data_IF_848056059062
#
_entry.id   IF_848056059062
#
_cell.length_a   1.000
_cell.length_b   1.000
_cell.length_c   1.000
_cell.angle_alpha   90.00
_cell.angle_beta   90.00
_cell.angle_gamma   90.00
#
_symmetry.space_group_name_H-M   'P 1'
#
loop_
_entity.id
_entity.type
_entity.pdbx_description
1 polymer ?
#
# COMPACT_ATOMS: atom_id res chain seq x y z
N UNK A 1 24.32 56.20 9.81
CA UNK A 1 24.68 56.51 8.37
C UNK A 1 22.90 56.27 7.88
N UNK A 2 22.21 57.84 7.81
CA UNK A 2 21.06 58.04 7.36
C UNK A 2 20.68 57.88 5.64
N UNK A 3 19.90 57.21 5.42
CA UNK A 3 19.75 56.48 3.80
C UNK A 3 18.30 57.28 4.27
N UNK A 4 17.77 58.11 3.43
CA UNK A 4 16.54 58.52 2.68
C UNK A 4 16.49 58.39 1.60
N UNK A 5 15.50 57.56 1.12
CA UNK A 5 14.65 56.60 -0.28
C UNK A 5 13.95 57.31 -0.11
N UNK A 6 13.88 58.03 -1.29
CA UNK A 6 12.34 58.82 -2.13
C UNK A 6 12.09 57.45 -3.12
N UNK A 7 10.75 57.38 -3.34
CA UNK A 7 10.41 56.22 -4.45
C UNK A 7 9.13 55.46 -4.23
N UNK A 8 8.32 55.30 -5.28
CA UNK A 8 6.94 54.86 -5.16
C UNK A 8 6.55 53.30 -4.66
N UNK A 9 5.99 52.61 -4.05
CA UNK A 9 6.09 51.23 -3.44
C UNK A 9 5.14 50.48 -4.25
N UNK A 10 5.97 50.48 -5.41
CA UNK A 10 4.61 49.28 -7.00
C UNK A 10 5.91 48.34 -6.79
N UNK A 11 5.16 46.82 -6.76
CA UNK A 11 5.75 45.74 -6.61
C UNK A 11 7.15 45.28 -7.02
N UNK A 12 7.07 44.43 -5.92
CA UNK A 12 8.39 43.34 -5.94
C UNK A 12 9.25 43.52 -5.30
N UNK A 13 10.39 43.36 -4.23
CA UNK A 13 11.34 42.79 -3.98
C UNK A 13 11.07 42.25 -2.09
N UNK A 14 11.08 41.19 -1.94
CA UNK A 14 11.40 40.88 -0.86
C UNK A 14 12.50 41.12 -0.18
N UNK A 15 12.81 41.95 0.67
CA UNK A 15 14.09 41.61 1.72
C UNK A 15 13.67 40.40 2.51
N UNK A 16 14.51 39.73 2.56
CA UNK A 16 15.00 38.59 3.97
C UNK A 16 16.20 39.35 4.79
N UNK A 17 16.15 39.60 5.71
CA UNK A 17 16.93 39.81 6.99
C UNK A 17 17.09 38.37 7.69
N UNK A 18 18.70 38.00 7.41
CA UNK A 18 18.32 36.57 7.80
C UNK A 18 19.65 37.25 9.55
N UNK A 19 18.87 36.72 10.74
CA UNK A 19 19.46 36.80 11.88
C UNK A 19 20.19 35.21 11.95
N UNK A 20 21.47 35.01 11.82
CA UNK A 20 22.17 33.86 12.16
C UNK A 20 22.90 34.21 13.62
N UNK A 21 22.47 33.78 14.81
CA UNK A 21 22.94 33.58 16.16
C UNK A 21 23.35 31.81 16.29
N UNK A 22 24.17 31.38 16.03
CA UNK A 22 24.82 30.00 16.15
C UNK A 22 25.38 29.52 17.44
N UNK A 23 24.17 29.38 18.43
CA UNK A 23 25.11 28.74 19.61
C UNK A 23 25.53 27.35 19.72
N UNK A 24 26.57 26.87 19.61
CA UNK A 24 27.35 25.47 19.70
C UNK A 24 27.52 25.44 21.18
N UNK A 25 26.88 24.34 21.88
CA UNK A 25 27.14 24.01 22.94
C UNK A 25 28.05 22.58 22.54
N UNK A 26 28.96 22.73 23.62
CA UNK A 26 29.68 21.18 23.84
C UNK A 26 29.31 20.11 24.87
N UNK A 27 27.96 19.29 24.54
CA UNK A 27 27.75 18.55 26.00
C UNK A 27 27.59 17.22 24.87
N UNK A 28 27.83 15.33 25.60
CA UNK A 28 28.00 15.17 24.76
C UNK A 28 26.45 14.25 24.78
N UNK A 29 25.11 14.10 25.10
CA UNK A 29 24.32 14.00 25.63
C UNK A 29 22.77 14.67 24.79
N UNK A 30 22.83 14.63 23.17
CA UNK A 30 21.79 15.79 22.77
C UNK A 30 20.30 14.81 23.04
N UNK A 31 19.96 15.68 23.48
CA UNK A 31 18.58 15.81 23.15
C UNK A 31 18.07 16.75 21.87
N UNK A 32 17.53 16.49 20.76
CA UNK A 32 17.58 16.99 19.73
C UNK A 32 16.02 18.14 20.31
N UNK A 33 16.07 19.36 20.26
CA UNK A 33 15.37 20.18 20.41
C UNK A 33 14.59 20.48 19.40
N UNK A 34 13.74 19.91 18.84
CA UNK A 34 12.67 20.24 17.90
C UNK A 34 12.35 21.85 17.46
N UNK A 35 12.68 22.72 17.39
CA UNK A 35 12.26 24.37 16.80
C UNK A 35 10.88 24.19 16.27
N UNK A 36 9.51 24.19 17.13
CA UNK A 36 8.42 24.41 15.91
C UNK A 36 8.04 26.34 15.67
N UNK A 37 8.33 26.14 14.68
CA UNK A 37 8.11 27.60 14.16
C UNK A 37 6.63 27.75 14.06
N UNK A 38 6.15 28.31 15.26
CA UNK A 38 4.75 28.78 14.69
C UNK A 38 4.68 30.33 13.77
N UNK A 39 4.53 30.21 12.40
CA UNK A 39 3.93 31.14 11.55
C UNK A 39 2.44 31.22 11.54
N UNK A 40 1.93 32.23 12.49
CA UNK A 40 1.01 32.89 12.11
C UNK A 40 0.50 34.08 10.80
N UNK A 41 0.21 32.88 9.76
CA UNK A 41 0.33 33.65 9.00
C UNK A 41 -1.61 33.70 8.59
N UNK A 42 -2.42 34.17 8.60
CA UNK A 42 -3.41 34.31 8.37
C UNK A 42 -3.69 34.28 6.75
N UNK A 43 -4.07 32.80 6.13
CA UNK A 43 -4.41 32.89 4.76
C UNK A 43 -4.39 31.36 4.17
N UNK A 44 -5.40 31.08 3.54
CA UNK A 44 -6.32 29.44 3.05
C UNK A 44 -5.21 28.82 2.39
N UNK A 45 -3.98 28.22 2.96
CA UNK A 45 -3.36 27.13 2.52
C UNK A 45 -3.71 25.99 3.26
N UNK A 46 -3.74 25.20 2.55
CA UNK A 46 -3.95 23.56 2.96
C UNK A 46 -2.72 23.42 3.90
N UNK A 47 -2.57 22.01 4.91
CA UNK A 47 -1.68 21.87 5.30
C UNK A 47 -0.91 20.89 4.02
N UNK A 48 0.27 21.64 4.25
CA UNK A 48 0.95 20.70 3.46
C UNK A 48 1.57 19.40 4.57
N UNK A 49 1.48 18.50 4.07
CA UNK A 49 1.42 17.28 4.62
C UNK A 49 3.24 16.92 4.69
N UNK A 50 3.69 16.98 5.53
CA UNK A 50 5.03 16.17 6.02
C UNK A 50 5.18 14.71 5.74
N UNK A 51 6.12 14.73 4.30
CA UNK A 51 6.52 13.44 3.95
C UNK A 51 6.53 12.88 5.20
N UNK A 52 5.75 11.20 5.25
CA UNK A 52 6.19 10.12 5.83
C UNK A 52 7.30 10.07 6.52
N UNK A 53 7.34 9.53 7.86
CA UNK A 53 8.56 9.08 8.03
C UNK A 53 9.22 7.86 7.75
N UNK A 54 10.23 7.02 7.67
CA UNK A 54 9.99 5.37 7.61
C UNK A 54 9.17 4.36 7.93
N UNK A 55 9.37 4.81 9.34
CA UNK A 55 8.61 4.38 10.64
C UNK A 55 7.03 4.16 10.42
N UNK A 56 6.71 5.15 9.60
CA UNK A 56 5.16 5.24 9.29
C UNK A 56 4.87 4.89 8.13
N UNK A 57 6.02 4.42 6.89
CA UNK A 57 5.84 3.96 5.58
C UNK A 57 5.79 2.57 6.19
N UNK A 58 6.43 1.96 7.13
CA UNK A 58 6.60 0.63 7.10
C UNK A 58 5.45 -0.03 8.21
N UNK A 59 4.55 1.14 9.23
CA UNK A 59 3.51 0.35 9.99
C UNK A 59 2.60 0.76 8.54
N UNK A 60 2.34 1.72 7.78
CA UNK A 60 1.60 1.65 6.77
C UNK A 60 1.45 0.04 6.21
N UNK A 61 2.79 -0.35 5.23
CA UNK A 61 2.50 -1.23 4.78
C UNK A 61 1.87 -2.63 5.39
N UNK A 62 2.39 -2.71 7.13
CA UNK A 62 1.89 -3.46 7.55
C UNK A 62 0.62 -3.21 7.85
N UNK A 63 0.18 -2.69 7.63
CA UNK A 63 -1.60 -2.76 7.67
C UNK A 63 -2.06 -2.96 6.03
N UNK A 64 -1.52 -2.49 5.32
CA UNK A 64 -2.08 -2.87 4.31
C UNK A 64 -1.81 -4.32 3.94
N UNK A 65 -0.99 -4.99 4.23
CA UNK A 65 -0.77 -6.46 4.32
C UNK A 65 -1.83 -7.03 4.94
N UNK A 66 -1.90 -6.86 6.44
CA UNK A 66 -2.78 -7.26 6.91
C UNK A 66 -4.74 -7.12 6.41
N UNK A 67 -4.86 -5.83 5.74
CA UNK A 67 -6.19 -5.51 5.39
C UNK A 67 -6.32 -7.09 4.19
N UNK A 68 -4.77 -7.24 3.25
CA UNK A 68 -5.17 -7.90 2.40
C UNK A 68 -5.14 -9.67 2.68
N UNK A 69 -4.43 -9.95 3.70
CA UNK A 69 -4.71 -11.10 4.69
C UNK A 69 -6.20 -11.72 5.02
N UNK A 70 -6.87 -9.84 5.75
CA UNK A 70 -7.86 -10.65 6.34
C UNK A 70 -9.20 -10.83 5.04
N UNK A 71 -9.02 -9.56 4.49
CA UNK A 71 -9.51 -9.99 2.87
C UNK A 71 -9.84 -11.72 2.50
N UNK A 72 -8.36 -11.92 2.10
CA UNK A 72 -8.62 -13.20 1.49
C UNK A 72 -8.82 -14.82 2.92
N UNK A 73 -8.41 -14.42 3.42
CA UNK A 73 -8.66 -15.46 5.00
C UNK A 73 -10.52 -15.58 4.88
N UNK A 74 -11.42 -14.93 4.47
CA UNK A 74 -12.67 -14.66 4.19
C UNK A 74 -12.97 -16.34 3.40
N UNK A 75 -12.20 -16.90 2.18
CA UNK A 75 -12.16 -17.82 1.76
C UNK A 75 -11.74 -18.73 2.12
N UNK A 76 -10.80 -19.20 3.65
CA UNK A 76 -10.53 -20.23 4.45
C UNK A 76 -11.57 -21.23 4.32
N UNK A 77 -13.47 -21.18 4.57
CA UNK A 77 -14.15 -21.90 4.32
C UNK A 77 -13.93 -23.38 2.76
N UNK A 78 -13.58 -22.25 2.05
CA UNK A 78 -13.10 -23.36 0.69
C UNK A 78 -11.87 -23.85 0.27
N UNK A 79 -10.83 -23.52 1.26
CA UNK A 79 -9.58 -24.00 0.95
C UNK A 79 -9.63 -25.59 1.32
N UNK A 80 -8.84 -25.75 0.26
CA UNK A 80 -8.77 -27.66 0.24
C UNK A 80 -8.00 -28.09 1.38
N UNK A 81 -8.47 -29.32 2.14
CA UNK A 81 -7.99 -29.67 3.54
C UNK A 81 -6.36 -29.67 3.62
N UNK A 82 -5.78 -30.16 2.35
CA UNK A 82 -4.08 -30.17 2.24
C UNK A 82 -3.67 -28.88 2.60
N UNK A 83 -4.25 -27.38 2.54
CA UNK A 83 -4.31 -25.85 2.36
C UNK A 83 -4.24 -25.42 3.41
N UNK A 84 -5.50 -25.94 4.17
CA UNK A 84 -5.74 -24.80 5.55
C UNK A 84 -4.95 -24.56 6.30
N UNK A 85 -3.71 -25.22 6.76
CA UNK A 85 -2.92 -25.02 7.76
C UNK A 85 -1.85 -24.20 7.38
N UNK A 86 -1.93 -23.64 5.91
CA UNK A 86 -0.69 -23.04 5.21
C UNK A 86 -1.34 -21.95 4.98
N UNK A 87 -2.23 -21.96 4.26
CA UNK A 87 -3.02 -21.04 3.44
C UNK A 87 -2.73 -19.48 3.27
N UNK A 88 -2.32 -18.81 5.00
CA UNK A 88 -2.34 -17.85 5.24
C UNK A 88 -0.92 -17.24 5.03
N UNK A 89 0.06 -18.52 5.63
CA UNK A 89 1.72 -18.34 4.88
C UNK A 89 1.77 -18.17 3.55
N UNK A 90 1.03 -19.13 2.63
CA UNK A 90 1.47 -19.06 1.02
C UNK A 90 0.56 -17.95 0.94
N UNK A 91 -0.09 -17.17 1.71
CA UNK A 91 -0.31 -15.77 1.11
C UNK A 91 0.59 -14.62 1.36
N UNK A 92 1.35 -14.94 2.56
CA UNK A 92 2.50 -14.35 3.05
C UNK A 92 3.03 -14.37 2.34
N UNK A 93 3.61 -15.07 1.27
CA UNK A 93 5.12 -15.75 0.56
C UNK A 93 4.62 -14.64 -0.68
N UNK A 94 3.54 -15.00 -1.18
CA UNK A 94 2.86 -14.39 -2.55
C UNK A 94 2.71 -12.72 -2.35
N UNK A 95 2.82 -12.17 -1.21
CA UNK A 95 2.83 -11.17 -0.72
C UNK A 95 4.25 -10.49 -0.50
N UNK A 96 4.88 -11.27 -0.48
CA UNK A 96 6.96 -10.63 -0.50
C UNK A 96 6.76 -10.97 -2.08
N UNK A 97 6.54 -11.85 -2.37
CA UNK A 97 7.19 -11.35 -4.17
C UNK A 97 7.26 -10.65 -4.48
N UNK A 98 8.41 -9.73 -5.00
CA UNK A 98 8.99 -7.90 -5.10
C UNK A 98 7.89 -7.98 -7.07
N UNK A 99 7.52 -8.97 -7.23
CA UNK A 99 6.33 -8.43 -8.96
C UNK A 99 5.00 -8.64 -8.11
N UNK A 100 4.90 -9.31 -7.22
CA UNK A 100 3.45 -8.67 -6.71
C UNK A 100 3.52 -7.68 -5.72
N UNK A 101 4.83 -7.10 -4.83
CA UNK A 101 4.67 -6.34 -3.93
C UNK A 101 4.50 -4.84 -4.15
N UNK A 102 5.11 -4.91 -5.65
CA UNK A 102 5.30 -3.30 -6.52
C UNK A 102 3.79 -3.12 -7.07
N UNK A 103 3.07 -3.98 -7.16
CA UNK A 103 1.58 -3.36 -7.91
C UNK A 103 0.45 -3.47 -6.77
N UNK A 104 0.50 -4.73 -5.71
CA UNK A 104 -0.50 -5.15 -4.65
C UNK A 104 -1.20 -4.08 -3.65
N UNK A 105 -0.25 -2.91 -3.17
CA UNK A 105 -0.36 -1.95 -2.59
C UNK A 105 -0.98 -1.16 -3.22
N UNK A 106 -1.28 -1.03 -4.28
CA UNK A 106 -1.58 0.34 -5.26
C UNK A 106 -3.03 0.11 -5.78
N UNK A 107 -3.71 0.43 -5.18
CA UNK A 107 -5.23 0.50 -5.29
C UNK A 107 -6.01 1.22 -6.55
N UNK A 108 -5.11 2.00 -7.25
CA UNK A 108 -5.19 2.82 -8.14
C UNK A 108 -6.88 4.07 -8.66
N UNK A 109 -7.66 3.52 -9.30
CA UNK A 109 -8.73 3.71 -9.76
C UNK A 109 -10.15 3.23 -8.68
N UNK A 110 -9.65 2.03 -7.60
CA UNK A 110 -10.75 1.10 -7.22
C UNK A 110 -10.69 2.09 -5.60
N UNK A 111 -12.32 2.25 -5.53
CA UNK A 111 -12.59 3.00 -4.25
C UNK A 111 -12.89 1.68 -3.60
N UNK A 112 -12.66 2.40 -1.99
CA UNK A 112 -12.75 1.82 -0.49
C UNK A 112 -12.25 0.46 -0.38
N UNK A 113 -11.08 0.15 -1.01
CA UNK A 113 -9.60 -0.21 -0.38
C UNK A 113 -8.42 0.54 -0.51
N UNK A 114 -7.28 -0.11 0.36
CA UNK A 114 -6.18 0.19 0.59
C UNK A 114 -5.33 -0.36 -0.22
N UNK A 115 -5.56 -1.68 -1.15
CA UNK A 115 -4.59 -2.89 -1.99
C UNK A 115 -5.87 -2.47 -3.67
N UNK A 116 -4.71 -3.02 -4.45
CA UNK A 116 -5.35 -3.65 -5.50
C UNK A 116 -5.72 -4.86 -6.02
N UNK A 117 -7.93 -4.68 -5.25
CA UNK A 117 -8.16 -5.92 -5.07
C UNK A 117 -8.78 -6.38 -6.88
N UNK A 118 -8.30 -5.77 -7.65
CA UNK A 118 -8.11 -6.82 -9.05
C UNK A 118 -7.63 -7.75 -8.87
N UNK A 119 -5.58 -7.05 -8.71
CA UNK A 119 -4.98 -8.43 -8.75
C UNK A 119 -4.56 -8.88 -7.91
N UNK A 120 -5.62 -9.19 -6.61
CA UNK A 120 -5.52 -10.34 -5.46
C UNK A 120 -6.71 -11.35 -6.70
N UNK A 121 -7.87 -10.39 -7.03
CA UNK A 121 -8.80 -11.69 -7.27
C UNK A 121 -7.71 -12.43 -9.00
N UNK A 122 -7.75 -11.86 -9.31
CA UNK A 122 -6.56 -12.59 -10.25
C UNK A 122 -5.86 -13.82 -9.97
N UNK A 123 -4.78 -13.22 -8.85
CA UNK A 123 -3.96 -14.28 -7.75
C UNK A 123 -4.90 -15.60 -7.56
N UNK A 124 -6.10 -15.09 -6.71
CA UNK A 124 -7.25 -16.44 -6.30
C UNK A 124 -7.28 -17.04 -7.81
N UNK A 125 -7.66 -16.63 -8.45
CA UNK A 125 -8.11 -17.55 -9.77
C UNK A 125 -6.58 -17.98 -10.69
N UNK A 126 -5.73 -18.23 -10.34
CA UNK A 126 -4.49 -18.96 -10.27
C UNK A 126 -4.40 -19.82 -8.82
N UNK A 127 -5.07 -19.52 -7.64
CA UNK A 127 -4.93 -20.70 -6.80
C UNK A 127 -5.74 -21.90 -6.78
N UNK A 128 -7.16 -20.95 -7.56
CA UNK A 128 -8.30 -22.47 -7.50
C UNK A 128 -8.03 -23.10 -9.08
N UNK A 129 -7.28 -22.33 -9.95
CA UNK A 129 -7.27 -23.08 -11.35
C UNK A 129 -6.22 -23.81 -11.56
N UNK A 130 -5.50 -24.18 -11.03
CA UNK A 130 -3.99 -24.80 -10.44
C UNK A 130 -3.61 -25.81 -11.91
N UNK A 131 -2.27 -26.03 -11.57
CA UNK A 131 -1.73 -26.91 -13.66
C UNK A 131 -2.22 -28.19 -13.21
N UNK A 132 -2.77 -28.84 -12.17
CA UNK A 132 -2.57 -30.03 -12.16
C UNK A 132 -4.23 -30.52 -11.62
N UNK A 133 -5.51 -29.99 -11.61
CA UNK A 133 -6.68 -29.99 -11.28
C UNK A 133 -6.87 -30.09 -9.83
N UNK A 134 -5.99 -29.77 -9.16
CA UNK A 134 -6.27 -29.53 -7.44
C UNK A 134 -5.94 -28.41 -7.00
N UNK A 135 -6.67 -27.02 -7.05
CA UNK A 135 -6.76 -26.30 -7.15
C UNK A 135 -6.30 -25.96 -5.23
N UNK A 136 -5.68 -24.63 -4.40
CA UNK A 136 -5.92 -24.62 -3.13
C UNK A 136 -6.98 -24.02 -2.64
N UNK A 137 -7.85 -23.41 -3.50
CA UNK A 137 -9.04 -23.20 -3.35
C UNK A 137 -10.12 -23.99 -3.90
N UNK A 138 -10.79 -24.68 -3.10
CA UNK A 138 -11.85 -26.31 -3.90
C UNK A 138 -12.99 -25.17 -4.63
N UNK A 139 -13.09 -23.71 -3.98
CA UNK A 139 -14.35 -23.27 -4.79
C UNK A 139 -14.03 -22.68 -6.36
N UNK A 140 -14.25 -22.32 -7.17
CA UNK A 140 -14.29 -22.27 -8.65
C UNK A 140 -15.44 -20.98 -9.07
N UNK A 141 -16.41 -21.42 -8.73
CA UNK A 141 -17.44 -20.09 -9.07
C UNK A 141 -17.74 -18.78 -8.66
N UNK A 142 -16.81 -18.22 -9.43
CA UNK A 142 -16.58 -16.27 -9.59
C UNK A 142 -17.37 -15.87 -8.96
N UNK A 143 -18.89 -16.33 -8.96
CA UNK A 143 -19.85 -15.78 -8.57
C UNK A 143 -20.10 -15.53 -6.89
N UNK A 144 -19.89 -16.93 -6.55
CA UNK A 144 -20.28 -17.33 -4.64
C UNK A 144 -18.64 -16.86 -4.46
N UNK A 145 -17.61 -16.80 -5.28
CA UNK A 145 -16.06 -16.19 -4.47
C UNK A 145 -16.19 -14.71 -4.32
N UNK A 146 -16.82 -13.93 -5.47
CA UNK A 146 -17.18 -12.62 -5.56
C UNK A 146 -18.19 -11.85 -3.92
N UNK A 147 -19.27 -12.98 -3.62
CA UNK A 147 -20.14 -13.09 -2.62
C UNK A 147 -19.56 -13.16 -1.28
N UNK A 148 -18.58 -14.14 -1.49
CA UNK A 148 -18.07 -13.83 -0.13
C UNK A 148 -17.14 -12.89 0.39
N UNK A 149 -16.23 -12.04 -0.77
CA UNK A 149 -15.05 -11.60 -0.44
C UNK A 149 -15.68 -10.20 -0.46
N UNK A 150 -16.70 -9.99 -0.95
CA UNK A 150 -17.66 -8.42 -1.17
C UNK A 150 -18.70 -8.08 -0.42
N UNK A 151 -19.85 -9.42 -0.20
CA UNK A 151 -20.57 -9.10 -0.10
C UNK A 151 -22.09 -8.91 -1.35
N UNK A 152 -21.39 -9.05 -2.27
CA UNK A 152 -22.07 -8.61 -3.45
C UNK A 152 -21.48 -9.60 -5.06
N UNK A 153 -22.52 -10.59 -5.33
CA UNK A 153 -22.25 -11.59 -6.45
C UNK A 153 -22.14 -10.89 -7.51
N UNK A 154 -22.57 -9.71 -8.17
CA UNK A 154 -22.38 -8.75 -9.28
C UNK A 154 -21.24 -7.90 -9.18
N UNK A 155 -20.53 -7.59 -8.30
CA UNK A 155 -18.98 -6.99 -7.69
C UNK A 155 -18.57 -6.84 -9.22
N UNK A 156 -17.60 -5.64 -9.28
CA UNK A 156 -16.85 -5.60 -10.64
C UNK A 156 -15.75 -7.07 -10.23
N UNK A 157 -14.97 -7.78 -9.18
CA UNK A 157 -14.11 -8.19 -8.78
C UNK A 157 -14.72 -9.72 -9.46
N UNK A 158 -15.96 -10.45 -9.64
CA UNK A 158 -16.30 -11.61 -9.88
C UNK A 158 -15.54 -11.61 -11.28
N UNK A 159 -15.17 -10.48 -12.07
CA UNK A 159 -15.00 -10.70 -13.87
C UNK A 159 -13.35 -11.02 -13.63
N UNK A 160 -12.54 -10.85 -12.43
CA UNK A 160 -10.88 -10.69 -12.56
C UNK A 160 -10.88 -12.02 -11.94
N UNK A 161 -11.63 -12.53 -11.06
CA UNK A 161 -12.00 -13.82 -10.61
C UNK A 161 -11.83 -14.98 -11.58
N UNK A 162 -12.29 -14.56 -13.12
CA UNK A 162 -12.06 -15.52 -14.11
C UNK A 162 -10.65 -15.18 -14.80
N UNK A 163 -9.75 -14.27 -14.20
CA UNK A 163 -8.67 -13.77 -15.23
C UNK A 163 -7.63 -14.10 -14.67
N UNK A 164 -6.44 -14.39 -15.16
CA UNK A 164 -4.70 -14.70 -14.54
C UNK A 164 -4.49 -13.30 -15.01
N UNK A 165 -3.74 -12.66 -14.07
CA UNK A 165 -3.07 -11.76 -14.01
C UNK A 165 -2.50 -11.00 -15.26
N UNK A 166 -2.39 -9.61 -16.07
CA UNK A 166 -2.41 -8.95 -16.85
C UNK A 166 -0.74 -9.03 -17.10
N UNK A 167 0.01 -8.73 -15.87
CA UNK A 167 1.41 -9.35 -15.82
C UNK A 167 2.12 -10.60 -15.78
N UNK A 168 2.68 -10.95 -16.96
CA UNK A 168 3.13 -12.34 -17.32
C UNK A 168 4.13 -12.94 -16.21
N UNK A 169 5.08 -11.84 -15.28
CA UNK A 169 6.38 -12.13 -14.84
C UNK A 169 5.12 -12.11 -12.71
N UNK A 170 4.04 -11.75 -12.96
CA UNK A 170 3.36 -12.22 -11.49
C UNK A 170 2.86 -13.42 -11.77
N UNK A 171 2.00 -13.79 -12.89
CA UNK A 171 1.68 -15.12 -13.10
C UNK A 171 2.67 -16.26 -13.08
N UNK A 172 3.73 -15.97 -13.46
CA UNK A 172 5.22 -17.14 -13.92
C UNK A 172 5.64 -17.50 -12.18
N UNK A 173 5.82 -16.10 -11.10
CA UNK A 173 6.33 -15.87 -10.18
C UNK A 173 5.58 -17.02 -8.82
N UNK A 174 4.27 -16.27 -9.00
CA UNK A 174 3.04 -16.97 -7.90
C UNK A 174 2.77 -18.45 -8.51
N UNK A 175 2.89 -19.18 -9.62
CA UNK A 175 2.81 -20.27 -10.14
C UNK A 175 4.40 -21.07 -9.80
N UNK A 176 5.54 -20.36 -9.86
CA UNK A 176 6.65 -21.29 -9.40
C UNK A 176 6.46 -21.13 -7.69
N UNK A 177 6.42 -20.21 -7.04
CA UNK A 177 5.58 -20.30 -5.68
C UNK A 177 4.96 -21.03 -5.21
N UNK A 178 3.97 -21.26 -5.71
CA UNK A 178 2.71 -22.64 -5.25
C UNK A 178 3.45 -23.56 -5.74
N UNK A 179 4.00 -24.03 -6.65
CA UNK A 179 4.74 -25.53 -6.97
C UNK A 179 5.55 -26.12 -6.14
N UNK A 180 6.08 -24.84 -5.57
CA UNK A 180 7.66 -25.28 -4.84
C UNK A 180 7.43 -25.64 -3.43
N UNK A 181 5.55 -25.32 -2.97
CA UNK A 181 4.93 -25.12 -1.86
C UNK A 181 4.24 -26.40 -1.71
N UNK A 182 3.87 -27.20 -3.43
CA UNK A 182 3.15 -28.45 -3.25
C UNK A 182 4.22 -29.89 -3.05
N UNK A 183 5.65 -29.78 -3.28
CA UNK A 183 6.55 -30.57 -2.75
C UNK A 183 6.67 -31.10 -1.69
#
# INVERSE_FOLDING_TARGET
MDIKIEGNPGTGNSFCEYHINEVKTLAPQATTVTNTIINNYHGDRKPVRTAPSEAEEKADLVQRQQEILTYVCRLKPFVAPAWKNRYESTWRSILALPEVAAQVYEPGKQKDTAFNRNLVANIIYIMYNGHDGHGIIAESNATHLAEILEGDKDHSVRRQLGLAPDDREITEAVNKLLNMENQ
#
